data_IF_493620932625
#
_entry.id   IF_493620932625
#
_cell.length_a   1.000
_cell.length_b   1.000
_cell.length_c   1.000
_cell.angle_alpha   90.00
_cell.angle_beta   90.00
_cell.angle_gamma   90.00
#
_symmetry.space_group_name_H-M   'P 1'
#
loop_
_entity.id
_entity.type
_entity.pdbx_description
1 polymer ?
#
# COMPACT_ATOMS: atom_id res chain seq x y z
N UNK A 1 19.10 -37.81 -49.56
CA UNK A 1 19.27 -37.58 -48.30
C UNK A 1 19.10 -36.11 -47.36
N UNK A 2 19.40 -35.34 -48.44
CA UNK A 2 19.26 -33.80 -48.05
C UNK A 2 17.55 -32.93 -47.51
N UNK A 3 17.08 -33.53 -48.47
CA UNK A 3 15.74 -33.37 -47.95
C UNK A 3 14.92 -33.98 -46.79
N UNK A 4 15.54 -34.71 -45.90
CA UNK A 4 14.98 -34.98 -44.59
C UNK A 4 15.83 -34.29 -43.67
N UNK A 5 16.57 -33.77 -43.32
CA UNK A 5 17.12 -32.86 -42.59
C UNK A 5 16.42 -31.07 -42.51
N UNK A 6 16.16 -30.83 -43.88
CA UNK A 6 15.56 -29.80 -43.79
C UNK A 6 13.79 -29.56 -43.72
N UNK A 7 13.35 -30.94 -43.86
CA UNK A 7 11.73 -30.92 -43.44
C UNK A 7 12.08 -31.04 -41.86
N UNK A 8 13.20 -31.85 -41.18
CA UNK A 8 12.91 -31.67 -39.78
C UNK A 8 13.07 -30.67 -39.03
N UNK A 9 14.23 -29.71 -39.75
CA UNK A 9 14.57 -27.96 -38.85
C UNK A 9 12.91 -27.20 -39.09
N UNK A 10 12.20 -27.03 -40.35
CA UNK A 10 11.29 -26.41 -40.55
C UNK A 10 10.37 -26.84 -39.59
N UNK A 11 9.85 -28.20 -39.60
CA UNK A 11 9.35 -28.34 -38.35
C UNK A 11 9.26 -28.11 -37.30
N UNK A 12 10.72 -27.93 -36.84
CA UNK A 12 11.08 -27.85 -35.24
C UNK A 12 10.86 -26.11 -34.83
N UNK A 13 11.29 -25.33 -36.08
CA UNK A 13 11.23 -23.95 -36.27
C UNK A 13 9.49 -23.60 -35.95
N UNK A 14 8.95 -24.54 -36.43
CA UNK A 14 7.47 -23.89 -36.62
C UNK A 14 6.51 -24.48 -35.49
N UNK A 15 6.99 -25.42 -34.44
CA UNK A 15 6.63 -25.70 -33.74
C UNK A 15 7.09 -25.16 -32.38
N UNK A 16 7.94 -23.72 -32.39
CA UNK A 16 8.50 -22.83 -31.28
C UNK A 16 7.65 -21.41 -31.75
N UNK A 17 7.63 -21.75 -32.84
CA UNK A 17 7.46 -19.78 -33.49
C UNK A 17 5.71 -19.78 -32.94
N UNK A 18 4.83 -20.36 -32.85
CA UNK A 18 3.60 -20.51 -32.45
C UNK A 18 3.16 -20.04 -30.26
N UNK A 19 4.03 -21.22 -30.11
CA UNK A 19 4.25 -20.97 -28.80
C UNK A 19 4.70 -19.85 -28.12
N UNK A 20 5.86 -18.97 -29.18
CA UNK A 20 6.74 -17.79 -28.72
C UNK A 20 5.65 -16.63 -28.35
N UNK A 21 4.95 -17.00 -29.97
CA UNK A 21 4.18 -15.78 -30.46
C UNK A 21 3.02 -15.29 -29.40
N UNK A 22 2.38 -16.66 -29.14
CA UNK A 22 1.16 -16.55 -28.13
C UNK A 22 1.99 -16.17 -26.30
N UNK A 23 2.94 -16.50 -26.11
CA UNK A 23 3.33 -16.16 -25.18
C UNK A 23 4.28 -14.53 -25.23
N UNK A 24 4.57 -14.33 -26.21
CA UNK A 24 4.48 -12.39 -26.47
C UNK A 24 3.47 -11.59 -26.53
N UNK A 25 2.09 -12.26 -26.98
CA UNK A 25 1.30 -11.93 -26.93
C UNK A 25 0.83 -11.72 -25.51
N UNK A 26 0.53 -12.91 -24.73
CA UNK A 26 0.33 -12.69 -23.28
C UNK A 26 0.73 -12.01 -22.19
N UNK A 27 2.28 -11.84 -22.73
CA UNK A 27 3.19 -10.51 -21.97
C UNK A 27 2.52 -9.63 -22.38
N UNK A 28 2.78 -9.02 -23.88
CA UNK A 28 1.92 -7.34 -23.91
C UNK A 28 0.67 -7.62 -23.14
N UNK A 29 -0.27 -8.36 -23.10
CA UNK A 29 -1.24 -8.24 -22.58
C UNK A 29 -1.89 -7.98 -21.19
N UNK A 30 -0.74 -8.50 -20.11
CA UNK A 30 -0.36 -8.59 -18.85
C UNK A 30 0.57 -7.15 -18.86
N UNK A 31 1.24 -7.04 -19.67
CA UNK A 31 1.92 -5.44 -19.28
C UNK A 31 0.65 -4.66 -19.54
N UNK A 32 0.09 -4.25 -20.89
CA UNK A 32 -0.76 -3.18 -20.48
C UNK A 32 -2.12 -3.39 -19.34
N UNK A 33 -2.31 -4.98 -18.79
CA UNK A 33 -3.30 -4.51 -17.82
C UNK A 33 -2.36 -3.81 -16.73
N UNK A 34 -1.41 -3.86 -16.31
CA UNK A 34 0.08 -3.99 -15.00
C UNK A 34 0.05 -2.06 -15.47
N UNK A 35 -0.09 -1.67 -16.81
CA UNK A 35 -0.02 0.10 -17.03
C UNK A 35 -1.70 0.43 -16.72
N UNK A 36 -2.65 -0.13 -16.99
CA UNK A 36 -4.00 0.13 -16.29
C UNK A 36 -4.05 0.74 -15.12
N UNK A 37 -3.63 -0.64 -14.46
CA UNK A 37 -3.71 -0.63 -12.96
C UNK A 37 -2.83 0.35 -12.13
N UNK A 38 -1.51 0.42 -12.82
CA UNK A 38 -0.25 1.13 -12.25
C UNK A 38 -1.41 3.37 -12.83
N UNK A 39 -1.33 3.29 -13.68
CA UNK A 39 -2.30 4.41 -14.00
C UNK A 39 -3.54 4.89 -13.24
N UNK A 40 -4.30 3.09 -12.72
CA UNK A 40 -5.53 3.81 -11.70
C UNK A 40 -5.34 3.67 -10.47
N UNK A 41 -3.97 3.46 -10.36
CA UNK A 41 -3.49 3.92 -8.70
C UNK A 41 -3.14 5.08 -9.19
N UNK A 42 -2.77 5.69 -9.75
CA UNK A 42 -1.82 7.24 -9.82
C UNK A 42 -2.60 7.81 -10.09
N UNK A 43 -4.28 7.84 -10.83
CA UNK A 43 -5.75 8.60 -10.80
C UNK A 43 -6.33 8.30 -8.93
N UNK A 44 -5.62 7.68 -8.52
CA UNK A 44 -6.61 7.59 -7.17
C UNK A 44 -5.86 8.16 -6.25
N UNK A 45 -4.51 8.42 -6.39
CA UNK A 45 -3.67 9.19 -5.25
C UNK A 45 -3.62 10.32 -5.75
N UNK A 46 -4.07 11.07 -6.72
CA UNK A 46 -4.10 12.24 -7.21
C UNK A 46 -5.37 12.79 -6.75
N UNK A 47 -6.41 12.00 -6.70
CA UNK A 47 -7.79 12.17 -6.35
C UNK A 47 -7.66 12.26 -4.54
N UNK A 48 -6.81 11.23 -3.77
CA UNK A 48 -6.39 11.32 -2.43
C UNK A 48 -5.87 12.56 -1.98
N UNK A 49 -5.25 13.24 -2.75
CA UNK A 49 -4.26 14.15 -2.96
C UNK A 49 -5.23 15.71 -2.75
N UNK A 50 -6.28 15.91 -3.48
CA UNK A 50 -7.21 16.44 -3.41
C UNK A 50 -8.50 16.70 -2.54
N UNK A 51 -9.18 15.33 -2.21
CA UNK A 51 -9.52 15.08 -1.46
C UNK A 51 -8.56 15.60 0.59
N UNK A 52 -7.88 15.17 0.49
CA UNK A 52 -6.90 15.35 1.70
C UNK A 52 -7.17 16.54 2.34
N UNK A 53 -6.45 17.66 1.16
CA UNK A 53 -6.33 18.96 1.61
C UNK A 53 -8.37 19.82 2.25
N UNK A 54 -9.12 19.16 1.13
CA UNK A 54 -10.20 19.41 2.00
C UNK A 54 -11.20 18.85 3.38
N UNK A 55 -10.26 17.91 4.07
CA UNK A 55 -10.63 17.33 5.19
C UNK A 55 -10.04 17.68 6.21
N UNK A 56 -9.20 18.58 6.11
CA UNK A 56 -8.19 18.94 7.39
C UNK A 56 -8.82 19.80 8.06
N UNK A 57 -10.12 20.13 7.49
CA UNK A 57 -10.93 21.40 8.47
C UNK A 57 -12.02 20.93 9.36
N UNK A 58 -12.53 19.42 8.59
CA UNK A 58 -13.93 19.01 9.54
C UNK A 58 -13.73 18.04 10.16
N UNK A 59 -12.69 17.22 10.36
CA UNK A 59 -12.65 15.64 10.55
C UNK A 59 -11.88 15.42 12.15
N UNK A 60 -10.68 16.22 12.34
CA UNK A 60 -9.47 16.10 13.72
C UNK A 60 -10.72 16.02 14.73
N UNK A 61 -11.92 16.66 14.80
CA UNK A 61 -11.81 16.94 16.42
C UNK A 61 -13.74 15.54 16.37
N UNK A 62 -13.99 14.63 16.22
CA UNK A 62 -14.66 13.56 16.93
C UNK A 62 -13.71 12.60 17.63
N UNK A 63 -12.58 12.08 16.72
CA UNK A 63 -12.16 11.35 18.10
C UNK A 63 -11.33 11.28 19.09
N UNK A 64 -10.76 12.83 18.55
CA UNK A 64 -10.30 13.13 20.12
C UNK A 64 -11.18 13.51 21.20
N UNK A 65 -12.41 14.00 20.84
CA UNK A 65 -13.58 14.32 21.85
C UNK A 65 -13.68 12.88 22.75
N UNK A 66 -13.76 11.37 21.66
CA UNK A 66 -13.92 10.35 22.08
C UNK A 66 -13.23 9.41 22.86
N UNK A 67 -11.78 10.07 22.74
CA UNK A 67 -10.26 9.58 23.13
C UNK A 67 -10.49 10.03 24.47
N UNK A 68 -10.69 11.15 24.43
CA UNK A 68 -10.63 11.91 26.57
C UNK A 68 -11.60 11.85 26.90
N UNK A 69 -13.06 11.39 26.00
CA UNK A 69 -14.20 10.19 27.52
C UNK A 69 -13.90 9.07 27.85
N UNK A 70 -13.13 8.35 26.86
CA UNK A 70 -12.80 6.82 27.34
C UNK A 70 -11.02 6.45 27.39
N UNK A 71 -10.86 6.80 29.01
CA UNK A 71 -9.89 6.52 29.13
C UNK A 71 -9.03 5.51 29.10
N UNK A 72 -9.56 4.37 28.86
CA UNK A 72 -9.11 3.13 27.80
C UNK A 72 -8.76 2.72 26.42
N UNK A 73 -9.09 3.70 25.71
CA UNK A 73 -8.35 3.69 24.49
C UNK A 73 -7.34 4.89 24.30
N UNK A 74 -7.60 5.93 25.29
CA UNK A 74 -5.98 6.76 24.93
C UNK A 74 -5.16 5.92 25.41
N UNK A 75 -4.89 5.28 26.59
CA UNK A 75 -4.15 4.34 27.31
C UNK A 75 -3.37 3.52 25.97
N UNK A 76 -4.75 2.66 25.05
CA UNK A 76 -4.34 1.45 24.20
C UNK A 76 -3.46 2.29 22.95
N UNK A 77 -4.15 3.39 22.70
CA UNK A 77 -3.25 4.04 21.53
C UNK A 77 -1.93 4.39 22.23
N UNK A 78 -1.59 5.13 23.14
CA UNK A 78 -0.59 5.20 23.95
C UNK A 78 0.67 4.56 23.93
N UNK A 79 -0.18 3.12 24.26
CA UNK A 79 0.83 1.92 24.21
C UNK A 79 1.12 1.86 23.16
N UNK A 80 0.26 1.49 21.69
CA UNK A 80 0.88 1.09 20.54
C UNK A 80 1.74 2.06 19.95
N UNK A 81 1.65 3.19 20.19
CA UNK A 81 2.08 4.12 19.52
C UNK A 81 3.43 4.36 20.36
N UNK A 82 3.60 3.78 21.85
CA UNK A 82 4.77 3.47 22.55
C UNK A 82 5.88 2.57 21.91
N UNK A 83 4.98 1.57 21.05
CA UNK A 83 5.99 0.46 20.41
C UNK A 83 6.23 1.14 18.90
N UNK A 84 5.38 1.91 18.21
CA UNK A 84 5.87 2.22 16.81
C UNK A 84 7.00 3.67 17.36
N UNK A 85 7.42 3.78 18.58
CA UNK A 85 8.40 5.00 19.05
C UNK A 85 9.53 4.02 19.00
N UNK A 86 9.48 2.84 18.56
CA UNK A 86 11.07 2.06 19.23
C UNK A 86 11.77 1.79 18.10
N UNK A 87 10.78 2.28 16.62
CA UNK A 87 11.14 1.82 15.33
C UNK A 87 11.53 3.14 14.99
N UNK A 88 11.43 3.66 15.35
CA UNK A 88 11.68 5.67 14.88
C UNK A 88 12.93 5.58 14.90
N UNK A 89 13.76 6.22 13.64
CA UNK A 89 15.07 6.81 13.41
C UNK A 89 15.37 8.27 14.14
N UNK A 90 13.39 8.73 14.07
CA UNK A 90 13.90 10.10 14.90
C UNK A 90 12.32 9.95 15.64
N UNK A 91 13.03 10.04 17.00
CA UNK A 91 11.67 9.91 18.05
C UNK A 91 10.36 11.64 17.53
N UNK A 92 10.89 12.59 17.32
CA UNK A 92 10.23 13.62 17.17
C UNK A 92 9.20 13.14 16.05
N UNK A 93 9.33 12.04 15.07
CA UNK A 93 8.30 11.86 13.78
C UNK A 93 6.93 11.18 14.83
N UNK A 94 6.98 10.88 16.46
CA UNK A 94 6.50 10.43 16.67
C UNK A 94 4.98 11.08 17.12
N UNK A 95 4.80 12.49 17.18
CA UNK A 95 3.66 13.41 17.53
C UNK A 95 3.13 13.50 15.84
N UNK A 96 3.84 13.25 14.63
CA UNK A 96 3.06 13.49 13.64
C UNK A 96 2.53 11.78 13.11
N UNK A 97 3.33 10.85 13.66
CA UNK A 97 3.08 9.66 13.31
C UNK A 97 1.00 9.49 14.52
N UNK A 98 1.37 9.71 15.23
CA UNK A 98 -0.04 9.99 16.01
C UNK A 98 -1.02 10.83 15.74
N UNK A 99 -1.17 11.71 14.93
CA UNK A 99 -1.85 12.73 14.39
C UNK A 99 -2.49 11.83 13.20
N UNK A 100 -1.49 11.67 12.02
CA UNK A 100 -1.67 10.59 11.28
C UNK A 100 -2.81 9.47 11.36
N UNK A 101 -2.50 8.58 12.17
CA UNK A 101 -3.17 7.63 13.03
C UNK A 101 -4.54 8.30 13.19
N UNK A 102 -4.22 9.10 13.93
CA UNK A 102 -6.10 9.39 14.73
C UNK A 102 -6.45 10.32 13.34
N UNK A 103 -6.03 10.63 12.38
CA UNK A 103 -6.66 11.47 11.07
C UNK A 103 -7.08 10.29 9.82
N UNK A 104 -6.27 9.07 10.04
CA UNK A 104 -6.50 7.71 9.01
C UNK A 104 -7.43 6.80 9.38
N UNK A 105 -7.82 6.77 10.91
CA UNK A 105 -9.03 6.21 11.58
C UNK A 105 -9.90 6.54 11.25
N UNK A 106 -10.09 8.31 11.53
CA UNK A 106 -11.38 9.39 11.18
C UNK A 106 -11.71 9.23 9.55
N UNK A 107 -10.60 9.35 8.75
CA UNK A 107 -11.02 9.12 7.07
C UNK A 107 -11.73 7.86 6.80
N UNK A 108 -11.35 6.47 7.53
CA UNK A 108 -11.64 5.37 7.13
C UNK A 108 -12.28 4.80 7.77
N UNK A 109 -12.53 5.32 9.09
CA UNK A 109 -13.74 4.54 10.11
C UNK A 109 -12.85 3.35 10.07
N UNK A 110 -11.46 3.32 10.17
CA UNK A 110 -11.08 2.00 10.82
C UNK A 110 -10.51 1.84 11.93
N UNK A 111 -10.69 0.79 13.04
CA UNK A 111 -10.34 1.25 14.19
C UNK A 111 -8.74 1.57 14.70
N UNK A 112 -8.74 2.49 15.79
CA UNK A 112 -7.33 3.12 15.81
C UNK A 112 -6.47 2.57 16.12
N UNK A 113 -6.36 1.40 16.98
CA UNK A 113 -5.61 0.41 17.53
C UNK A 113 -5.16 -0.43 16.15
N UNK A 114 -6.18 -0.96 14.96
CA UNK A 114 -5.80 -1.43 13.63
C UNK A 114 -5.13 -0.71 13.25
N UNK A 115 -5.06 1.16 12.98
CA UNK A 115 -4.21 1.95 12.16
C UNK A 115 -3.04 2.03 12.80
N UNK A 116 -3.03 1.85 14.27
CA UNK A 116 -1.43 1.80 14.89
C UNK A 116 -0.79 0.42 14.60
N UNK A 117 -1.07 -0.44 14.44
CA UNK A 117 -0.41 -2.21 14.51
C UNK A 117 -0.27 -1.76 12.75
N UNK A 118 -0.92 -1.45 11.83
CA UNK A 118 -0.30 -1.18 10.45
C UNK A 118 0.83 -0.07 10.30
N UNK A 119 0.47 0.67 11.10
CA UNK A 119 1.69 1.56 11.33
C UNK A 119 2.96 1.28 11.79
N UNK A 120 2.97 0.65 12.63
CA UNK A 120 3.81 -0.47 13.08
C UNK A 120 4.50 -1.32 12.44
N UNK A 121 3.92 -2.17 11.58
CA UNK A 121 4.26 -3.06 10.51
C UNK A 121 5.03 -2.50 9.48
N UNK A 122 4.04 -0.94 9.18
CA UNK A 122 4.74 -0.33 7.50
C UNK A 122 6.04 0.38 8.15
N UNK A 123 6.74 1.06 9.46
CA UNK A 123 7.76 1.22 9.82
C UNK A 123 9.15 0.00 9.99
N UNK A 124 8.26 -0.94 10.79
CA UNK A 124 9.13 -2.39 10.39
C UNK A 124 9.88 -2.85 9.09
N UNK A 125 8.64 -2.82 8.31
CA UNK A 125 8.98 -3.35 6.99
C UNK A 125 10.09 -2.48 5.94
N UNK A 126 9.68 -0.89 5.79
CA UNK A 126 10.14 -0.02 5.23
C UNK A 126 10.97 1.16 5.74
N UNK A 127 11.22 0.91 6.70
CA UNK A 127 12.03 2.09 8.05
C UNK A 127 11.29 3.09 7.79
N UNK A 128 11.66 4.26 8.72
CA UNK A 128 10.99 5.39 9.21
C UNK A 128 11.77 6.54 7.97
N UNK A 129 11.15 7.08 7.30
CA UNK A 129 11.44 8.13 6.27
C UNK A 129 10.66 9.38 6.52
N UNK A 130 9.70 9.96 7.81
CA UNK A 130 8.85 10.73 8.49
C UNK A 130 7.78 10.36 7.19
N UNK A 131 7.51 11.43 6.42
CA UNK A 131 6.56 12.23 5.54
C UNK A 131 6.36 11.61 4.55
N UNK A 132 7.52 10.59 4.09
CA UNK A 132 7.08 9.93 2.90
C UNK A 132 6.41 8.14 3.38
N UNK A 133 7.01 8.00 4.36
CA UNK A 133 6.22 6.92 5.35
C UNK A 133 4.69 7.20 5.59
N UNK A 134 4.35 8.30 5.53
CA UNK A 134 3.48 8.40 6.26
C UNK A 134 2.39 8.46 5.09
N UNK A 135 2.90 8.94 3.76
CA UNK A 135 1.85 9.43 2.63
C UNK A 135 1.59 7.42 2.11
N UNK A 136 2.66 6.91 2.45
CA UNK A 136 2.31 5.75 2.22
C UNK A 136 1.77 4.58 2.68
N UNK A 137 1.64 4.89 4.28
CA UNK A 137 0.92 4.42 4.79
C UNK A 137 -1.04 4.46 4.61
N UNK A 138 -1.08 5.88 4.33
CA UNK A 138 -2.28 6.49 4.19
C UNK A 138 -2.97 5.99 2.90
N UNK A 139 -2.22 5.60 1.84
CA UNK A 139 -2.61 5.02 0.72
C UNK A 139 -2.66 3.42 0.82
N UNK A 140 -2.15 2.78 2.41
CA UNK A 140 -2.13 1.26 2.46
C UNK A 140 -3.61 1.47 2.80
N UNK A 141 -4.03 1.96 3.71
CA UNK A 141 -4.94 2.03 4.70
C UNK A 141 -6.29 2.24 3.65
N UNK A 142 -6.08 3.08 3.14
CA UNK A 142 -7.65 3.42 2.17
C UNK A 142 -7.57 2.31 1.06
N UNK A 143 -6.84 2.15 0.34
CA UNK A 143 -6.89 0.86 -0.64
C UNK A 143 -7.28 -0.68 0.47
N UNK A 144 -6.96 -0.69 2.02
CA UNK A 144 -7.91 -1.64 2.65
C UNK A 144 -9.31 -1.10 2.68
N UNK A 145 -9.39 -0.48 3.01
CA UNK A 145 -10.77 0.19 3.02
C UNK A 145 -11.89 0.02 2.02
N UNK A 146 -11.35 0.56 0.91
CA UNK A 146 -11.60 0.60 -0.90
C UNK A 146 -11.59 -1.03 -1.40
N UNK A 147 -10.71 -1.71 -0.74
CA UNK A 147 -10.46 -3.21 -1.46
C UNK A 147 -10.90 -3.87 -0.78
N UNK A 148 -11.67 -3.92 0.65
CA UNK A 148 -11.99 -4.77 1.39
C UNK A 148 -11.02 -5.71 1.69
N UNK A 149 -10.14 -5.79 2.64
CA UNK A 149 -8.84 -6.40 2.77
C UNK A 149 -8.38 -5.76 3.87
N UNK A 150 -7.85 -6.34 4.90
CA UNK A 150 -6.52 -5.81 6.06
C UNK A 150 -5.97 -5.32 5.99
N UNK A 151 -6.33 -3.96 6.74
CA UNK A 151 -4.75 -2.95 6.59
C UNK A 151 -2.91 -3.73 6.45
N UNK A 152 -2.99 -4.90 7.65
CA UNK A 152 -2.10 -5.00 7.43
C UNK A 152 -2.21 -6.20 6.24
N UNK A 153 -2.51 -6.70 5.37
CA UNK A 153 -2.53 -7.03 3.93
C UNK A 153 -2.23 -6.01 3.28
N UNK A 154 -3.16 -4.77 2.90
CA UNK A 154 -2.51 -3.91 2.54
C UNK A 154 -1.41 -3.22 2.57
N UNK A 155 -0.74 -3.23 3.59
CA UNK A 155 0.64 -2.43 4.12
C UNK A 155 1.74 -3.62 3.37
N UNK A 156 1.12 -5.05 3.91
CA UNK A 156 2.11 -6.34 3.53
C UNK A 156 2.19 -6.19 1.85
N UNK A 157 1.41 -5.39 1.24
CA UNK A 157 1.64 -5.70 -0.46
C UNK A 157 2.38 -4.33 -0.62
N UNK A 158 1.90 -3.40 -0.46
CA UNK A 158 2.66 -1.92 -0.73
C UNK A 158 4.37 -2.44 -0.28
N UNK A 159 4.51 -2.62 1.12
CA UNK A 159 5.76 -2.88 1.29
C UNK A 159 7.10 -4.15 0.47
N UNK A 160 6.06 -5.28 0.09
CA UNK A 160 6.62 -5.79 -0.93
C UNK A 160 6.98 -5.19 -1.71
N UNK A 161 6.23 -4.82 -2.94
CA UNK A 161 6.13 -4.17 -3.86
C UNK A 161 7.34 -3.13 -3.70
N UNK A 162 7.56 -2.34 -2.55
CA UNK A 162 8.44 -1.44 -2.50
C UNK A 162 10.06 -1.78 -2.18
N UNK A 163 9.89 -3.14 -1.69
CA UNK A 163 11.15 -4.07 -1.80
C UNK A 163 11.73 -4.28 -2.92
N UNK A 164 10.66 -5.15 -4.08
CA UNK A 164 11.09 -5.50 -4.86
C UNK A 164 11.85 -4.69 -6.49
N UNK A 165 11.91 -3.48 -5.91
CA UNK A 165 11.99 -2.19 -6.99
C UNK A 165 12.78 -1.42 -5.88
#
# INVERSE_FOLDING_TARGET
>A
MANRFVDATLRLVDKFSSPLSKATAEMQAKGRQIQKTANSIKRTGKNLESVGTSLEKKVTVPIIGIMAASGKMADTFEKDMGQVNTLLDNHNHLKSYKNMAIKTSNETGIALHTISEGVYQMISSIGDSGTKTQKIFNVAAKAAKGGGSSVQESVALISSAMKGY
#
